data_IF_969055031272
#
_entry.id   IF_969055031272
#
_cell.length_a   1.000
_cell.length_b   1.000
_cell.length_c   1.000
_cell.angle_alpha   90.00
_cell.angle_beta   90.00
_cell.angle_gamma   90.00
#
_symmetry.space_group_name_H-M   'P 1'
#
loop_
_entity.id
_entity.type
_entity.pdbx_description
1 polymer ?
#
# COMPACT_ATOMS: atom_id res chain seq x y z
N UNK A 1 -18.29 13.49 1.93
CA UNK A 1 -17.41 12.40 2.56
C UNK A 1 -16.34 12.37 3.25
N UNK A 2 -15.64 11.96 4.19
CA UNK A 2 -14.59 11.79 4.41
C UNK A 2 -13.68 11.63 3.34
N UNK A 3 -12.24 11.74 3.32
CA UNK A 3 -11.32 10.73 2.50
C UNK A 3 -11.26 9.61 3.35
N UNK A 4 -10.69 8.49 2.10
CA UNK A 4 -10.07 7.02 3.06
C UNK A 4 -9.20 7.11 3.09
N UNK A 5 -8.64 7.14 4.08
CA UNK A 5 -7.24 6.48 4.29
C UNK A 5 -6.26 5.64 4.47
N UNK A 6 -5.29 5.66 3.34
CA UNK A 6 -4.67 4.02 3.22
C UNK A 6 -3.43 4.27 3.56
N UNK A 7 -3.05 3.35 4.29
CA UNK A 7 -1.38 3.22 5.24
C UNK A 7 -0.37 2.30 4.85
N UNK A 8 0.29 2.53 4.16
CA UNK A 8 1.39 1.61 3.44
C UNK A 8 2.17 1.31 4.62
N UNK A 9 2.62 0.09 5.81
CA UNK A 9 3.44 -0.51 6.91
C UNK A 9 3.75 -2.12 6.24
N UNK A 10 5.10 -1.94 6.91
CA UNK A 10 5.82 -2.82 7.58
C UNK A 10 7.20 -2.66 7.68
N UNK A 11 7.69 -3.24 9.04
CA UNK A 11 9.05 -3.34 9.77
C UNK A 11 10.08 -3.75 8.70
N UNK A 12 10.04 -4.72 7.95
CA UNK A 12 11.06 -5.20 6.93
C UNK A 12 11.22 -3.84 5.53
N UNK A 13 12.26 -3.41 5.42
CA UNK A 13 13.10 -2.47 4.31
C UNK A 13 12.95 -3.10 2.84
N UNK A 14 12.30 -2.70 1.73
CA UNK A 14 12.50 -3.27 0.50
C UNK A 14 11.21 -4.52 0.25
N UNK A 15 10.22 -4.09 0.98
CA UNK A 15 9.14 -5.30 0.91
C UNK A 15 8.70 -4.37 -0.71
N UNK A 16 8.84 -2.82 -1.16
CA UNK A 16 7.46 -2.62 -2.29
C UNK A 16 7.04 -1.59 -1.53
N UNK A 17 6.78 -1.13 -0.55
CA UNK A 17 5.64 -0.03 -0.29
C UNK A 17 5.71 1.06 -0.87
N UNK A 18 6.65 1.92 -1.07
CA UNK A 18 6.57 3.00 -1.56
C UNK A 18 6.11 3.03 -3.74
N UNK A 19 6.68 1.94 -3.79
CA UNK A 19 6.62 1.53 -4.94
C UNK A 19 4.83 1.58 -5.44
N UNK A 20 4.36 0.30 -4.19
CA UNK A 20 3.06 0.01 -4.71
C UNK A 20 2.32 0.92 -4.40
N UNK A 21 2.39 1.97 -3.28
CA UNK A 21 1.90 3.15 -2.85
C UNK A 21 1.64 3.97 -4.13
N UNK A 22 2.70 4.54 -4.91
CA UNK A 22 2.85 5.36 -5.62
C UNK A 22 1.99 4.47 -7.02
N UNK A 23 1.96 3.46 -7.48
CA UNK A 23 1.13 2.61 -8.34
C UNK A 23 -0.32 2.84 -8.27
N UNK A 24 -1.11 2.94 -6.57
CA UNK A 24 -2.16 2.72 -6.33
C UNK A 24 -2.64 4.58 -6.20
N UNK A 25 -1.69 5.58 -6.14
CA UNK A 25 -1.77 7.11 -5.81
C UNK A 25 -2.20 7.28 -7.45
N UNK A 26 -1.56 7.00 -8.52
CA UNK A 26 -2.06 7.28 -10.18
C UNK A 26 -3.01 6.36 -10.29
N UNK A 27 -3.16 5.03 -10.08
CA UNK A 27 -4.69 4.12 -10.41
C UNK A 27 -5.60 5.28 -9.84
N UNK A 28 -5.68 5.90 -8.38
CA UNK A 28 -6.65 6.36 -7.89
C UNK A 28 -7.04 7.80 -8.81
N UNK A 29 -5.62 8.44 -9.46
CA UNK A 29 -5.90 10.11 -10.19
C UNK A 29 -6.41 9.75 -11.29
N UNK A 30 -5.93 8.45 -12.08
CA UNK A 30 -6.99 8.50 -12.76
C UNK A 30 -7.83 8.02 -13.38
N UNK A 31 -8.58 7.70 -12.10
CA UNK A 31 -10.03 7.26 -11.83
C UNK A 31 -10.89 8.65 -11.60
N UNK A 32 -9.97 9.50 -11.56
CA UNK A 32 -10.14 11.26 -11.26
C UNK A 32 -10.69 11.35 -10.11
N UNK A 33 -10.16 10.40 -9.03
CA UNK A 33 -10.18 10.96 -7.45
C UNK A 33 -9.17 11.85 -6.91
N UNK A 34 -9.21 12.49 -5.73
CA UNK A 34 -8.64 13.54 -5.18
C UNK A 34 -7.59 12.85 -4.59
N UNK A 35 -6.28 12.85 -4.72
CA UNK A 35 -5.62 11.88 -3.74
C UNK A 35 -4.03 13.37 -2.88
N UNK A 36 -4.48 12.87 -1.39
CA UNK A 36 -3.14 13.53 -1.26
C UNK A 36 -2.10 12.46 -0.47
N UNK A 37 -0.92 12.78 -0.50
CA UNK A 37 -0.10 11.79 -0.06
C UNK A 37 1.24 12.59 1.17
N UNK A 38 1.25 11.44 2.10
CA UNK A 38 2.49 11.54 3.44
C UNK A 38 3.75 9.85 2.67
N UNK A 39 4.52 11.38 2.81
CA UNK A 39 6.24 10.23 3.13
C UNK A 39 6.48 10.00 4.65
N UNK A 40 6.67 9.20 5.39
CA UNK A 40 7.04 9.23 6.42
C UNK A 40 8.13 9.03 6.89
N UNK A 41 8.93 8.63 5.37
CA UNK A 41 10.22 7.71 5.62
C UNK A 41 11.27 8.87 5.70
N UNK A 42 11.29 9.48 6.86
CA UNK A 42 12.64 10.76 6.16
C UNK A 42 14.03 10.01 7.08
N UNK A 43 15.23 10.03 6.77
CA UNK A 43 15.16 10.53 5.27
C UNK A 43 15.21 10.11 3.97
N UNK A 44 15.25 8.78 4.06
CA UNK A 44 15.05 8.20 2.96
C UNK A 44 14.36 8.82 1.85
N UNK A 45 12.80 8.89 1.91
CA UNK A 45 11.79 9.51 1.43
C UNK A 45 11.73 9.15 -0.35
N UNK A 46 11.64 7.54 0.03
CA UNK A 46 11.21 6.54 -1.72
C UNK A 46 10.07 7.15 -2.41
N UNK A 47 9.42 7.61 -1.52
CA UNK A 47 7.82 7.77 -2.41
C UNK A 47 7.64 9.36 -2.87
N UNK A 48 8.73 10.17 -2.34
CA UNK A 48 8.79 11.56 -2.53
C UNK A 48 9.67 11.48 -3.68
N UNK A 49 10.76 10.65 -3.47
CA UNK A 49 11.73 10.67 -4.59
C UNK A 49 11.26 10.17 -5.85
N UNK A 50 9.79 9.09 -5.98
CA UNK A 50 9.06 9.00 -6.76
C UNK A 50 8.25 10.01 -7.93
N UNK A 51 7.90 10.64 -6.83
CA UNK A 51 6.89 12.15 -7.16
C UNK A 51 7.93 13.43 -7.50
N UNK A 52 9.30 13.07 -7.40
CA UNK A 52 10.02 14.47 -7.35
C UNK A 52 9.95 13.98 -9.06
N UNK A 53 10.53 12.80 -9.47
CA UNK A 53 10.90 12.10 -10.64
C UNK A 53 9.91 12.32 -11.48
N UNK A 54 8.85 11.85 -11.28
CA UNK A 54 7.66 12.09 -11.86
C UNK A 54 7.27 13.77 -12.41
N UNK A 55 7.44 14.98 -11.95
CA UNK A 55 7.33 16.35 -11.66
C UNK A 55 8.34 16.44 -12.86
N UNK A 56 9.76 16.36 -12.44
CA UNK A 56 10.71 16.46 -13.88
C UNK A 56 10.13 15.72 -14.71
N UNK A 57 9.75 14.52 -15.06
CA UNK A 57 9.55 14.19 -15.96
C UNK A 57 8.29 14.75 -16.94
N UNK A 58 7.45 14.96 -16.46
CA UNK A 58 6.59 16.52 -16.91
C UNK A 58 6.79 17.62 -17.37
N UNK A 59 7.83 17.84 -16.83
CA UNK A 59 8.40 19.31 -17.09
C UNK A 59 8.70 19.15 -18.32
N UNK A 60 10.04 17.90 -18.33
CA UNK A 60 10.81 18.07 -19.25
C UNK A 60 9.71 17.18 -20.94
N UNK A 61 8.68 16.51 -20.89
CA UNK A 61 7.65 15.97 -21.75
C UNK A 61 6.43 16.92 -22.21
N UNK A 62 6.23 18.11 -21.71
CA UNK A 62 5.24 18.78 -21.53
C UNK A 62 3.85 18.50 -21.74
N UNK A 63 3.49 16.84 -21.21
CA UNK A 63 2.38 16.10 -21.24
C UNK A 63 1.75 16.08 -19.86
N UNK A 64 0.69 16.54 -20.05
CA UNK A 64 0.27 16.87 -18.43
C UNK A 64 0.23 15.25 -18.04
N UNK A 65 0.08 14.87 -16.95
CA UNK A 65 -0.16 13.59 -16.23
C UNK A 65 -0.44 13.82 -14.63
N UNK A 66 -1.79 13.43 -14.54
CA UNK A 66 -1.94 13.84 -12.72
C UNK A 66 -1.24 13.18 -12.02
N UNK A 67 -1.14 14.42 -10.88
CA UNK A 67 -0.03 14.51 -9.59
C UNK A 67 -0.98 14.50 -8.21
N UNK A 68 -0.26 13.64 -7.19
CA UNK A 68 -0.95 13.71 -6.65
C UNK A 68 -0.87 15.29 -5.33
N UNK A 69 -1.44 15.59 -4.42
CA UNK A 69 -0.87 16.71 -3.43
C UNK A 69 0.14 15.86 -2.51
N UNK A 70 1.24 16.08 -2.52
CA UNK A 70 2.18 15.18 -1.82
C UNK A 70 2.64 15.76 -0.38
N UNK A 71 3.32 15.89 0.35
CA UNK A 71 4.44 15.90 1.87
C UNK A 71 5.18 15.28 2.08
N UNK A 72 6.31 15.74 1.72
CA UNK A 72 7.60 14.57 2.66
C UNK A 72 7.71 15.28 4.35
N UNK A 73 7.16 14.31 5.08
CA UNK A 73 7.34 14.50 6.56
C UNK A 73 8.67 14.29 7.14
N UNK A 74 8.83 16.05 7.60
CA UNK A 74 10.28 16.17 8.07
C UNK A 74 10.49 15.81 9.64
N UNK A 75 11.69 15.93 10.51
CA UNK A 75 11.71 16.22 11.36
C UNK A 75 11.19 17.15 11.93
N UNK A 76 11.64 18.80 11.10
CA UNK A 76 10.87 20.18 11.67
C UNK A 76 9.37 19.83 11.34
N UNK A 77 9.27 19.63 10.20
CA UNK A 77 7.32 19.42 10.32
C UNK A 77 6.89 18.71 11.25
N UNK A 78 7.36 18.03 11.97
CA UNK A 78 7.07 16.98 13.53
C UNK A 78 7.25 17.68 14.87
N UNK A 79 8.03 18.74 14.59
CA UNK A 79 7.67 19.64 15.89
C UNK A 79 6.91 20.48 15.60
N UNK A 80 6.36 21.16 14.38
CA UNK A 80 5.52 21.78 14.76
C UNK A 80 4.20 21.17 14.23
N UNK A 81 3.61 20.18 13.74
CA UNK A 81 2.45 19.41 13.27
C UNK A 81 2.40 18.54 13.92
N UNK A 82 1.07 17.84 13.97
CA UNK A 82 0.64 16.19 14.11
C UNK A 82 0.59 15.49 12.75
N UNK A 83 1.16 14.28 12.54
CA UNK A 83 0.42 13.02 11.65
C UNK A 83 -0.98 13.03 11.32
N UNK A 84 -1.33 12.78 12.53
CA UNK A 84 -2.56 12.79 12.94
C UNK A 84 -3.25 14.29 12.45
N UNK A 85 -3.36 15.12 12.89
CA UNK A 85 -3.46 16.84 12.39
C UNK A 85 -3.60 17.29 10.85
N UNK A 86 -2.68 16.39 10.36
CA UNK A 86 -2.52 16.83 8.92
C UNK A 86 -3.54 15.63 7.93
N UNK A 87 -3.30 14.54 8.32
CA UNK A 87 -4.34 13.10 7.89
C UNK A 87 -5.38 14.03 7.77
N UNK A 88 -6.21 13.92 9.31
CA UNK A 88 -7.34 14.52 9.40
C UNK A 88 -7.69 15.69 8.40
N UNK A 89 -6.84 17.10 8.13
CA UNK A 89 -7.16 17.83 7.62
C UNK A 89 -7.43 17.63 6.13
N UNK A 90 -6.65 16.40 5.82
CA UNK A 90 -6.58 15.90 4.25
C UNK A 90 -7.58 15.22 3.57
N UNK A 91 -8.32 14.66 4.90
CA UNK A 91 -9.62 13.61 4.82
C UNK A 91 -10.83 14.95 4.48
N UNK A 92 -10.63 16.14 4.24
CA UNK A 92 -11.73 16.86 4.37
C UNK A 92 -11.52 17.56 2.75
N UNK A 93 -10.58 17.43 2.26
CA UNK A 93 -10.19 18.12 0.85
C UNK A 93 -10.09 16.75 -0.47
N UNK A 94 -9.55 15.52 0.10
CA UNK A 94 -9.27 14.58 -0.86
C UNK A 94 -10.41 13.27 -0.68
N UNK A 95 -10.50 12.60 -1.72
CA UNK A 95 -11.25 11.34 -1.85
C UNK A 95 -10.31 10.38 -1.15
N UNK A 96 -9.36 10.07 -1.42
CA UNK A 96 -8.09 9.57 -0.51
C UNK A 96 -6.91 10.37 -0.12
N UNK A 97 -6.75 9.58 0.95
CA UNK A 97 -5.25 10.20 1.89
C UNK A 97 -4.47 9.10 1.65
N UNK A 98 -3.25 8.67 1.45
CA UNK A 98 -1.98 7.64 0.94
C UNK A 98 -0.70 8.01 2.16
N UNK A 99 -0.69 7.21 2.66
CA UNK A 99 0.56 7.20 3.98
C UNK A 99 1.53 6.18 3.68
N UNK A 100 2.66 6.17 3.35
CA UNK A 100 3.64 5.70 2.98
C UNK A 100 5.07 5.59 4.53
N UNK A 101 5.38 4.24 4.72
CA UNK A 101 5.52 4.62 6.33
C UNK A 101 7.26 3.78 6.42
N UNK A 102 7.86 4.54 6.98
CA UNK A 102 8.88 4.00 6.90
C UNK A 102 9.88 2.36 7.84
N UNK A 103 10.31 1.78 7.18
CA UNK A 103 10.65 0.43 7.89
C UNK A 103 10.90 0.10 9.36
N UNK A 104 11.14 1.20 10.06
CA UNK A 104 11.24 1.27 11.31
C UNK A 104 10.38 1.65 12.21
N UNK A 105 10.04 1.83 13.40
CA UNK A 105 9.05 1.85 14.26
C UNK A 105 9.05 3.20 14.85
N UNK A 106 8.06 3.97 14.48
CA UNK A 106 8.12 5.55 14.92
C UNK A 106 6.55 5.95 15.62
N UNK A 107 6.20 6.56 16.65
CA UNK A 107 5.34 7.37 16.83
C UNK A 107 4.20 7.32 16.00
N UNK A 108 4.86 8.23 15.21
CA UNK A 108 4.15 9.01 13.96
C UNK A 108 3.72 7.40 12.69
N UNK A 109 4.19 6.43 12.55
CA UNK A 109 3.85 5.21 11.66
C UNK A 109 2.67 4.78 12.75
N UNK A 110 2.40 4.65 13.64
CA UNK A 110 1.48 3.87 15.19
C UNK A 110 0.54 5.07 14.87
N UNK A 111 0.63 6.28 15.02
CA UNK A 111 -0.38 7.19 14.93
C UNK A 111 -1.25 7.06 13.37
N UNK A 112 -0.74 7.07 12.55
CA UNK A 112 -0.65 6.90 10.67
C UNK A 112 -2.14 5.04 10.77
N UNK A 113 -1.36 4.41 11.63
CA UNK A 113 -1.67 3.10 11.81
C UNK A 113 -3.44 3.05 12.32
N UNK A 114 -3.46 4.02 13.54
CA UNK A 114 -4.17 4.27 13.52
C UNK A 114 -5.92 5.04 13.17
N UNK A 115 -5.42 5.80 12.09
CA UNK A 115 -5.82 6.57 11.27
C UNK A 115 -6.44 5.79 10.19
N UNK A 116 -6.09 5.37 9.86
CA UNK A 116 -5.85 4.15 8.18
C UNK A 116 -7.70 3.48 8.48
N UNK A 117 -8.12 3.72 7.19
CA UNK A 117 -8.81 2.51 6.90
C UNK A 117 -8.78 1.56 6.23
N UNK A 118 -7.84 1.55 5.56
CA UNK A 118 -6.78 0.13 4.91
C UNK A 118 -5.36 0.45 5.65
N UNK A 119 -5.11 -0.44 6.14
CA UNK A 119 -3.66 -0.92 5.97
C UNK A 119 -3.19 -2.37 4.84
N UNK A 120 -2.06 -1.58 4.26
CA UNK A 120 -1.77 -2.70 3.24
C UNK A 120 -0.38 -2.92 3.67
N UNK A 121 0.10 -3.99 3.83
CA UNK A 121 1.25 -4.47 4.04
C UNK A 121 2.10 -5.54 2.92
N UNK A 122 2.60 -4.86 1.63
CA UNK A 122 3.48 -5.61 0.97
C UNK A 122 4.19 -6.45 1.53
N UNK A 123 4.49 -7.61 0.73
CA UNK A 123 5.12 -8.81 1.62
C UNK A 123 6.00 -9.56 0.67
N UNK A 124 6.96 -9.68 0.45
CA UNK A 124 8.13 -10.42 -0.47
C UNK A 124 7.49 -11.94 -0.30
N UNK A 125 7.91 -12.52 -1.52
CA UNK A 125 7.43 -13.86 -1.63
C UNK A 125 8.73 -14.95 -1.03
N UNK A 126 9.05 -15.01 -0.01
CA UNK A 126 10.03 -15.14 0.68
C UNK A 126 9.41 -15.52 2.10
N UNK A 127 9.71 -17.18 3.01
CA UNK A 127 9.39 -17.51 3.86
C UNK A 127 10.07 -17.29 5.22
N UNK A 128 11.28 -16.48 4.80
CA UNK A 128 11.86 -15.40 5.62
C UNK A 128 10.86 -13.91 6.03
N UNK A 129 10.36 -13.54 5.00
CA UNK A 129 9.44 -12.33 4.85
C UNK A 129 8.05 -12.29 6.11
N UNK A 130 7.55 -13.89 6.15
CA UNK A 130 6.78 -14.39 6.69
C UNK A 130 6.75 -14.46 8.42
N UNK A 131 7.85 -13.53 8.57
CA UNK A 131 8.41 -13.48 10.61
C UNK A 131 7.44 -11.88 10.54
N UNK A 132 7.53 -11.16 9.42
CA UNK A 132 6.72 -9.86 9.88
C UNK A 132 4.99 -10.33 10.21
N UNK A 133 4.69 -11.74 9.68
CA UNK A 133 3.61 -11.39 10.16
C UNK A 133 2.99 -12.72 11.42
N UNK A 134 3.92 -13.51 11.67
CA UNK A 134 4.26 -14.53 12.74
C UNK A 134 5.76 -15.29 12.66
N UNK A 135 5.84 -15.86 13.87
CA UNK A 135 6.94 -16.54 14.56
C UNK A 135 6.39 -18.27 13.86
N UNK A 136 7.43 -18.23 12.98
CA UNK A 136 7.23 -19.75 12.29
C UNK A 136 8.55 -21.03 12.66
N UNK A 137 8.08 -21.66 13.12
CA UNK A 137 9.38 -22.93 13.68
C UNK A 137 9.65 -23.31 12.29
N UNK A 138 11.19 -22.90 12.10
CA UNK A 138 11.86 -23.66 10.60
C UNK A 138 11.97 -25.16 10.33
N UNK A 139 12.09 -25.98 11.50
CA UNK A 139 12.56 -27.03 10.69
C UNK A 139 10.70 -27.45 10.63
N UNK A 140 9.28 -27.56 11.16
CA UNK A 140 8.02 -28.17 11.16
C UNK A 140 7.02 -27.09 10.39
N UNK A 141 7.18 -25.80 10.22
CA UNK A 141 6.54 -24.82 9.37
C UNK A 141 5.33 -24.59 10.02
N UNK A 142 5.52 -24.91 11.78
CA UNK A 142 4.26 -24.31 12.49
C UNK A 142 4.55 -22.83 12.88
N UNK A 143 3.31 -22.53 13.27
CA UNK A 143 2.71 -20.93 13.66
C UNK A 143 3.13 -21.39 15.35
N UNK A 144 4.27 -20.37 15.90
CA UNK A 144 4.10 -20.50 17.68
C UNK A 144 3.41 -19.39 17.84
N UNK A 145 3.37 -18.23 17.19
CA UNK A 145 2.63 -17.17 17.50
C UNK A 145 2.77 -15.76 16.87
N UNK A 146 1.85 -14.80 17.14
CA UNK A 146 2.52 -13.59 16.16
C UNK A 146 3.54 -12.83 16.53
N UNK A 147 4.03 -12.43 15.00
CA UNK A 147 5.17 -11.29 15.36
C UNK A 147 4.76 -10.02 16.33
N UNK A 148 5.86 -9.38 16.14
CA UNK A 148 5.98 -8.04 17.01
C UNK A 148 5.20 -7.32 15.88
N UNK A 149 5.09 -6.80 14.59
CA UNK A 149 4.62 -6.54 13.75
C UNK A 149 3.00 -6.56 13.88
N UNK A 150 2.18 -8.00 13.80
CA UNK A 150 0.81 -8.29 14.31
C UNK A 150 0.33 -8.16 14.85
N UNK A 151 1.47 -8.21 16.65
CA UNK A 151 0.86 -7.39 17.97
C UNK A 151 0.56 -6.06 17.73
N UNK A 152 1.61 -4.99 16.68
CA UNK A 152 1.05 -3.42 16.98
C UNK A 152 -0.02 -3.69 15.82
N UNK A 153 -0.47 -4.31 15.51
CA UNK A 153 -1.37 -4.10 14.01
C UNK A 153 -2.93 -4.63 14.95
N UNK A 154 -2.66 -5.91 16.29
CA UNK A 154 -3.64 -5.62 16.90
C UNK A 154 -3.71 -4.94 17.82
N UNK A 155 -2.79 -3.86 18.75
CA UNK A 155 -2.74 -2.79 19.71
C UNK A 155 -3.58 -1.43 18.38
N UNK A 156 -3.41 -1.46 17.28
CA UNK A 156 -4.00 -0.59 16.54
C UNK A 156 -5.61 -0.52 16.22
N UNK A 157 -5.85 -2.05 16.16
CA UNK A 157 -6.89 -2.26 16.19
C UNK A 157 -7.92 -2.38 17.96
N UNK A 158 -7.71 -2.02 18.78
CA UNK A 158 -7.67 -2.35 20.13
C UNK A 158 -7.80 -0.62 19.97
N UNK A 159 -6.77 -0.02 19.83
CA UNK A 159 -6.83 1.72 19.87
C UNK A 159 -8.19 2.15 19.19
N UNK A 160 -8.40 1.90 17.72
CA UNK A 160 -9.30 2.17 17.00
C UNK A 160 -10.71 1.71 17.07
N UNK A 161 -11.08 1.00 18.47
CA UNK A 161 -12.40 0.48 19.20
C UNK A 161 -12.20 1.25 19.90
N UNK A 162 -11.13 1.33 20.99
CA UNK A 162 -11.64 2.70 22.08
C UNK A 162 -11.97 4.40 20.95
N UNK A 163 -11.45 4.53 20.15
CA UNK A 163 -11.76 5.81 19.51
C UNK A 163 -12.98 5.97 19.07
N UNK A 164 -13.91 4.73 18.64
CA UNK A 164 -14.85 4.76 18.19
C UNK A 164 -15.03 4.58 16.86
N UNK A 165 -13.89 4.26 15.75
CA UNK A 165 -13.67 3.99 14.74
C UNK A 165 -14.24 2.82 13.65
N UNK A 166 -14.14 2.99 12.74
CA UNK A 166 -14.73 1.34 11.97
C UNK A 166 -13.46 0.53 11.85
N UNK A 167 -13.64 -1.06 12.18
CA UNK A 167 -13.03 -1.58 12.02
C UNK A 167 -11.62 -1.64 10.79
N UNK A 168 -10.18 -1.73 11.42
CA UNK A 168 -9.69 -2.03 10.15
C UNK A 168 -9.35 -2.78 9.07
N UNK A 169 -9.06 -2.27 8.17
CA UNK A 169 -9.35 -3.52 7.06
C UNK A 169 -7.32 -3.52 6.70
N UNK A 170 -7.23 -4.49 7.25
CA UNK A 170 -5.46 -5.30 6.42
C UNK A 170 -5.52 -5.90 5.65
N UNK A 171 -4.95 -5.35 4.30
CA UNK A 171 -4.42 -6.39 3.75
C UNK A 171 -3.16 -6.85 3.32
N UNK A 172 -3.06 -7.79 3.40
CA UNK A 172 -1.59 -8.27 3.13
C UNK A 172 -1.64 -8.55 1.12
N UNK A 173 -0.56 -7.67 0.64
CA UNK A 173 -0.10 -8.30 -0.66
C UNK A 173 1.35 -8.88 -0.70
N UNK A 174 1.26 -10.13 -1.58
CA UNK A 174 2.63 -10.47 -2.04
C UNK A 174 3.01 -9.78 -3.24
N UNK A 175 4.04 -9.40 -3.01
CA UNK A 175 4.87 -8.92 -4.06
C UNK A 175 6.31 -9.15 -3.95
N UNK A 176 6.75 -9.19 -5.09
CA UNK A 176 7.67 -9.82 -6.10
C UNK A 176 7.99 -11.25 -6.58
N UNK A 177 6.29 -11.82 -6.82
CA UNK A 177 5.82 -13.15 -7.11
C UNK A 177 7.29 -13.43 -8.50
N UNK A 178 7.90 -14.42 -8.30
CA UNK A 178 8.27 -15.25 -9.37
C UNK A 178 7.37 -16.16 -10.42
N UNK A 179 7.37 -15.96 -11.73
CA UNK A 179 6.62 -17.03 -12.53
C UNK A 179 6.60 -18.16 -12.22
N UNK A 180 7.54 -18.91 -11.85
CA UNK A 180 7.66 -20.35 -11.69
C UNK A 180 6.89 -20.74 -10.16
N UNK A 181 6.00 -21.29 -10.24
CA UNK A 181 5.13 -21.81 -8.82
C UNK A 181 6.08 -22.93 -8.18
N UNK A 182 7.60 -22.21 -7.39
CA UNK A 182 8.36 -23.43 -6.66
C UNK A 182 7.47 -23.80 -5.08
N UNK A 183 7.87 -25.09 -5.21
CA UNK A 183 7.47 -25.51 -3.68
C UNK A 183 7.14 -24.63 -2.63
N UNK A 184 8.02 -23.53 -2.23
CA UNK A 184 8.16 -22.71 -1.07
C UNK A 184 7.25 -21.27 -1.72
N UNK A 185 7.06 -21.05 -2.89
CA UNK A 185 5.65 -20.34 -3.15
C UNK A 185 4.63 -20.90 -3.12
N UNK A 186 4.59 -22.15 -3.29
CA UNK A 186 3.21 -22.72 -2.41
C UNK A 186 2.81 -23.12 -0.74
N UNK A 187 3.94 -23.08 -0.51
CA UNK A 187 3.99 -23.28 1.13
C UNK A 187 3.61 -21.86 1.52
N UNK A 188 4.03 -20.61 1.09
CA UNK A 188 3.77 -19.39 1.31
C UNK A 188 2.20 -19.43 1.49
N UNK A 189 1.56 -19.96 -0.17
CA UNK A 189 0.61 -19.90 0.15
C UNK A 189 -0.05 -20.31 1.11
N UNK A 190 -0.09 -21.52 1.38
CA UNK A 190 -0.59 -22.30 2.12
C UNK A 190 -0.25 -21.41 3.66
N UNK A 191 0.63 -20.86 4.03
CA UNK A 191 0.98 -20.69 5.26
C UNK A 191 0.12 -19.15 5.38
N UNK A 192 -0.03 -18.42 4.24
CA UNK A 192 -0.65 -17.03 4.21
C UNK A 192 -2.29 -17.31 4.25
N UNK A 193 -2.78 -18.47 4.22
CA UNK A 193 -4.52 -18.40 3.93
C UNK A 193 -4.69 -19.83 5.73
N UNK A 194 -3.50 -19.92 6.15
CA UNK A 194 -3.62 -20.40 7.58
C UNK A 194 -3.48 -19.26 8.68
N UNK A 195 -2.91 -18.11 8.43
CA UNK A 195 -2.30 -17.12 8.99
C UNK A 195 -3.54 -16.51 9.35
N UNK A 196 -4.56 -16.00 7.72
CA UNK A 196 -5.66 -14.91 7.33
C UNK A 196 -6.61 -15.37 8.78
N UNK A 197 -7.57 -16.32 8.90
CA UNK A 197 -8.01 -16.33 9.47
C UNK A 197 -7.90 -16.55 10.99
N UNK A 198 -6.23 -16.52 11.22
CA UNK A 198 -6.07 -16.63 12.58
C UNK A 198 -5.92 -14.55 13.48
N UNK A 199 -5.12 -14.32 13.06
CA UNK A 199 -4.82 -12.85 12.73
C UNK A 199 -5.69 -12.02 11.85
N UNK A 200 -6.95 -12.21 11.29
CA UNK A 200 -7.80 -11.66 10.71
C UNK A 200 -7.02 -10.36 9.83
N UNK A 201 -6.67 -11.25 8.42
CA UNK A 201 -6.72 -10.25 7.84
C UNK A 201 -7.02 -10.86 5.89
N UNK A 202 -7.04 -9.31 4.79
CA UNK A 202 -7.40 -10.43 3.38
C UNK A 202 -6.53 -10.52 2.68
N UNK A 203 -5.80 -11.71 2.06
CA UNK A 203 -4.59 -11.63 1.37
C UNK A 203 -5.11 -11.16 0.07
N UNK A 204 -4.67 -10.38 -0.32
CA UNK A 204 -5.29 -9.78 -1.98
C UNK A 204 -3.86 -10.78 -3.35
N UNK A 205 -4.71 -10.20 -4.33
CA UNK A 205 -3.73 -10.99 -5.32
C UNK A 205 -2.03 -9.98 -5.19
N UNK A 206 -1.32 -11.32 -5.53
CA UNK A 206 -0.24 -10.49 -5.52
C UNK A 206 0.62 -9.68 -6.84
N UNK A 207 1.53 -9.10 -6.58
CA UNK A 207 2.07 -8.52 -7.65
C UNK A 207 3.29 -9.01 -8.47
N UNK A 208 3.59 -9.34 -9.07
CA UNK A 208 5.19 -10.11 -9.67
C UNK A 208 5.88 -9.16 -10.14
N UNK A 209 7.04 -9.62 -9.69
CA UNK A 209 8.65 -9.03 -10.30
C UNK A 209 8.75 -8.80 -11.32
N UNK A 210 9.21 -7.60 -11.64
CA UNK A 210 9.35 -6.96 -13.34
C UNK A 210 10.07 -5.95 -13.06
N UNK A 211 11.33 -5.95 -14.02
CA UNK A 211 12.57 -5.06 -14.35
C UNK A 211 12.05 -3.80 -14.57
N UNK A 212 10.77 -3.37 -15.80
CA UNK A 212 9.81 -2.22 -15.82
C UNK A 212 9.67 -1.59 -14.45
N UNK A 213 9.34 -2.21 -13.37
CA UNK A 213 9.04 -1.25 -12.17
C UNK A 213 10.39 -0.40 -11.99
N UNK A 214 11.63 -0.85 -12.17
CA UNK A 214 12.66 -0.21 -11.89
C UNK A 214 13.15 0.76 -13.08
N UNK A 215 12.45 0.74 -13.98
CA UNK A 215 12.77 1.38 -15.34
C UNK A 215 11.67 2.66 -14.93
N UNK A 216 10.29 2.36 -14.66
CA UNK A 216 9.19 3.73 -14.38
C UNK A 216 9.36 4.37 -13.27
N UNK A 217 10.28 3.65 -12.03
CA UNK A 217 10.81 4.10 -10.94
C UNK A 217 11.71 5.88 -11.51
N UNK A 218 12.58 5.66 -12.32
CA UNK A 218 13.56 6.70 -12.93
C UNK A 218 12.83 8.02 -13.33
N UNK A 219 11.55 7.60 -13.96
CA UNK A 219 10.89 8.44 -14.93
C UNK A 219 9.71 8.94 -14.05
N UNK A 220 9.27 8.50 -13.04
CA UNK A 220 8.27 8.55 -11.89
C UNK A 220 7.32 8.47 -12.56
N UNK A 221 7.13 7.70 -13.56
CA UNK A 221 5.73 6.99 -14.22
C UNK A 221 5.40 5.54 -13.50
N UNK A 222 4.20 4.92 -13.70
CA UNK A 222 3.68 3.31 -13.08
C UNK A 222 3.16 2.69 -14.18
N UNK A 223 2.61 1.50 -13.94
CA UNK A 223 1.59 0.63 -14.94
C UNK A 223 0.48 1.59 -15.40
N UNK A 224 0.34 2.45 -14.96
CA UNK A 224 -1.33 3.30 -15.13
C UNK A 224 -0.77 4.38 -16.25
N UNK A 225 0.03 4.59 -16.68
CA UNK A 225 0.67 5.32 -17.15
C UNK A 225 1.06 4.62 -18.89
N UNK A 226 0.94 3.70 -18.81
CA UNK A 226 1.62 3.20 -19.94
C UNK A 226 0.43 3.28 -21.37
N UNK A 227 -0.42 3.26 -20.75
CA UNK A 227 -1.83 3.56 -22.36
C UNK A 227 -2.06 5.23 -22.48
N UNK A 228 -0.53 5.91 -22.18
CA UNK A 228 -0.96 7.19 -22.40
C UNK A 228 -0.62 7.73 -24.17
N UNK A 229 -1.18 8.66 -24.41
CA UNK A 229 -1.23 9.48 -25.91
C UNK A 229 0.07 10.26 -25.90
N UNK A 230 1.47 9.99 -25.88
CA UNK A 230 2.54 10.97 -26.06
C UNK A 230 3.53 10.33 -25.34
N UNK A 231 3.92 9.04 -24.49
CA UNK A 231 4.43 8.78 -24.02
C UNK A 231 4.84 7.65 -24.83
N UNK A 232 5.26 7.04 -26.01
CA UNK A 232 6.01 5.86 -26.95
C UNK A 232 6.26 5.06 -25.82
N UNK A 233 5.79 4.49 -25.08
CA UNK A 233 6.09 3.17 -24.58
C UNK A 233 5.57 2.17 -24.79
N UNK A 234 6.61 1.21 -25.38
CA UNK A 234 6.24 -0.20 -25.70
C UNK A 234 5.43 -0.83 -25.01
N UNK A 235 4.38 -0.86 -25.12
CA UNK A 235 3.26 -1.80 -23.92
C UNK A 235 3.60 -3.19 -24.26
N UNK A 236 4.50 -3.68 -23.43
CA UNK A 236 5.07 -5.22 -23.37
C UNK A 236 3.60 -6.56 -22.97
N UNK A 237 3.13 -7.45 -23.37
CA UNK A 237 2.50 -8.09 -22.44
C UNK A 237 2.66 -8.03 -21.05
N UNK A 238 4.00 -8.36 -20.25
CA UNK A 238 4.17 -8.42 -19.43
C UNK A 238 3.77 -7.40 -18.47
N UNK A 239 4.10 -5.49 -19.32
CA UNK A 239 3.86 -4.25 -18.63
C UNK A 239 2.07 -4.22 -17.91
N UNK A 240 1.09 -4.65 -18.99
CA UNK A 240 -0.51 -4.99 -19.47
C UNK A 240 -0.85 -5.80 -18.38
N UNK A 241 0.00 -7.15 -17.85
CA UNK A 241 -0.51 -7.70 -16.61
C UNK A 241 0.12 -7.18 -15.19
N UNK A 242 1.06 -6.76 -15.15
CA UNK A 242 1.65 -5.70 -14.03
C UNK A 242 0.61 -4.64 -13.71
N UNK A 243 -0.08 -3.83 -14.96
CA UNK A 243 -1.00 -2.97 -14.57
C UNK A 243 -2.14 -3.31 -14.43
N UNK A 244 -2.94 -4.70 -14.47
CA UNK A 244 -4.09 -5.76 -14.21
C UNK A 244 -3.65 -6.34 -12.57
N UNK A 245 -2.28 -6.47 -11.96
CA UNK A 245 -2.69 -6.97 -10.76
C UNK A 245 -2.97 -5.96 -10.09
N UNK A 246 -1.94 -4.81 -10.27
CA UNK A 246 -2.05 -3.13 -9.40
C UNK A 246 -3.88 -3.17 -9.16
N UNK A 247 -4.32 -2.86 -10.68
CA UNK A 247 -5.92 -2.72 -10.33
C UNK A 247 -6.85 -4.11 -9.79
N UNK A 248 -6.23 -5.46 -9.75
CA UNK A 248 -6.63 -6.09 -8.94
C UNK A 248 -6.56 -5.95 -7.21
N UNK A 249 -5.16 -5.47 -6.83
CA UNK A 249 -5.19 -5.01 -6.04
C UNK A 249 -5.86 -3.79 -5.22
N UNK A 250 -6.12 -2.83 -6.10
CA UNK A 250 -6.96 -1.54 -5.72
C UNK A 250 -8.56 -2.14 -5.72
N UNK A 251 -8.52 -3.26 -6.31
CA UNK A 251 -10.17 -3.68 -6.32
C UNK A 251 -9.95 -3.90 -4.45
N UNK A 252 -9.26 -5.05 -4.09
CA UNK A 252 -9.41 -5.50 -2.62
C UNK A 252 -9.43 -4.42 -1.72
N UNK A 253 -9.15 -2.79 -2.22
CA UNK A 253 -9.56 -1.82 -0.99
C UNK A 253 -10.79 -1.77 -1.14
N UNK A 254 -11.17 -1.46 -2.52
CA UNK A 254 -13.15 -0.85 -2.54
C UNK A 254 -14.04 -2.53 -1.95
N UNK A 255 -13.87 -3.86 -2.28
CA UNK A 255 -14.39 -4.77 -1.77
C UNK A 255 -15.03 -4.67 -0.38
N UNK A 256 -15.05 -3.92 0.85
CA UNK A 256 -15.21 -4.18 1.58
C UNK A 256 -16.33 -2.92 1.70
N UNK A 257 -16.14 -1.87 0.85
CA UNK A 257 -17.54 -0.80 0.62
C UNK A 257 -19.06 -1.23 0.19
N UNK A 258 -18.16 -2.61 -0.65
CA UNK A 258 -19.73 -3.03 -1.16
C UNK A 258 -20.31 -4.37 -0.37
N UNK A 259 -19.46 -4.88 0.61
CA UNK A 259 -20.07 -5.55 1.96
C UNK A 259 -20.43 -5.06 2.90
N UNK A 260 -20.37 -3.36 3.18
CA UNK A 260 -20.98 -2.95 4.24
C UNK A 260 -22.04 -1.88 3.74
N UNK A 261 -22.41 -2.06 2.72
CA UNK A 261 -23.70 -1.40 2.26
C UNK A 261 -24.80 -1.90 3.00
N UNK A 262 -25.60 -1.45 3.47
CA UNK A 262 -27.00 -2.74 3.64
C UNK A 262 -28.17 -2.99 2.14
N UNK A 263 -27.94 -4.32 2.33
CA UNK A 263 -28.67 -4.69 1.40
C UNK A 263 -30.05 -4.27 1.23
N UNK A 264 -30.59 -3.17 1.61
CA UNK A 264 -31.68 -3.21 0.86
C UNK A 264 -32.08 -1.51 -0.44
N UNK A 265 -31.64 -2.33 -1.53
CA UNK A 265 -32.18 -1.40 -2.69
C UNK A 265 -31.92 -2.47 -4.25
N UNK A 266 -32.61 -4.00 -3.69
CA UNK A 266 -32.57 -4.46 -5.20
C UNK A 266 -33.96 -5.57 -4.66
N UNK A 267 -35.21 -4.36 -4.80
CA UNK A 267 -36.36 -4.98 -5.53
C UNK A 267 -37.02 -3.58 -5.95
N UNK A 268 -37.24 -3.81 -7.35
CA UNK A 268 -38.19 -3.40 -7.99
C UNK A 268 -37.65 -3.49 -9.41
#
# INVERSE_FOLDING_TARGET
MTGHVIVFANEKGGTGKSTLAMHIIVALLRLGKKVVSFDLDYPQGSLTHYIENREAFLKHMGTPIPMPTHTHWTEDMAKIYTIRGQIEKAKEVADFVIVDTPGSNSDHCQEAMVLADTLITPLNDSLIDLDVLAQVDTNTFKIKGPSHFSQKVWSTRQQRMIERKPPLHWLIVRNRLTYNKSKNSQLMTTLLNALSRRIHYTLASGVSERVIYRELFLKGLTMMDLKENGLNMHTSQSALSGRQEILNVLQNIFQRDLQSAPSNDIKA
#
